data_IF_731529592413
#
_entry.id   IF_731529592413
#
_cell.length_a   1.000
_cell.length_b   1.000
_cell.length_c   1.000
_cell.angle_alpha   90.00
_cell.angle_beta   90.00
_cell.angle_gamma   90.00
#
_symmetry.space_group_name_H-M   'P 1'
#
loop_
_entity.id
_entity.type
_entity.pdbx_description
1 polymer ?
#
# COMPACT_ATOMS: atom_id res chain seq x y z
N UNK A 1 26.68 -17.65 22.87
CA UNK A 1 25.27 -18.46 23.49
C UNK A 1 24.04 -18.18 22.42
N UNK A 2 23.57 -19.06 21.53
CA UNK A 2 22.69 -19.30 20.86
C UNK A 2 21.05 -19.49 21.14
N UNK A 3 20.89 -18.06 21.26
CA UNK A 3 19.27 -18.23 21.54
C UNK A 3 18.38 -18.38 20.38
N UNK A 4 18.19 -19.04 20.23
CA UNK A 4 17.01 -19.58 19.18
C UNK A 4 15.42 -19.06 20.16
N UNK A 5 15.23 -17.78 19.09
CA UNK A 5 13.66 -17.43 19.58
C UNK A 5 12.74 -18.49 19.56
N UNK A 6 12.25 -19.27 20.44
CA UNK A 6 11.37 -20.42 20.12
C UNK A 6 10.28 -19.99 19.74
N UNK A 7 9.77 -20.08 18.47
CA UNK A 7 8.62 -19.46 17.72
C UNK A 7 7.38 -19.34 18.26
N UNK A 8 7.63 -19.96 19.28
CA UNK A 8 6.00 -20.53 20.43
C UNK A 8 6.15 -18.85 21.62
N UNK A 9 7.68 -18.35 21.65
CA UNK A 9 7.41 -17.06 22.31
C UNK A 9 7.15 -15.75 21.82
N UNK A 10 6.69 -15.70 20.49
CA UNK A 10 6.53 -14.39 20.05
C UNK A 10 5.30 -14.02 20.08
N UNK A 11 4.53 -13.33 21.21
CA UNK A 11 2.77 -13.17 21.33
C UNK A 11 2.23 -12.58 20.41
N UNK A 12 0.97 -12.61 19.93
CA UNK A 12 0.22 -11.93 18.73
C UNK A 12 0.34 -10.30 19.03
N UNK A 13 0.24 -9.81 18.13
CA UNK A 13 0.72 -8.51 18.27
C UNK A 13 1.95 -7.63 18.53
N UNK A 14 2.80 -8.57 18.73
CA UNK A 14 3.98 -8.69 18.63
C UNK A 14 4.92 -7.74 17.20
N UNK A 15 5.54 -7.12 18.01
CA UNK A 15 7.15 -6.41 17.34
C UNK A 15 8.05 -6.61 16.71
N UNK A 16 8.96 -7.73 16.38
CA UNK A 16 10.24 -8.37 16.28
C UNK A 16 11.22 -7.71 15.34
N UNK A 17 12.21 -7.48 15.90
CA UNK A 17 13.34 -7.13 15.23
C UNK A 17 14.38 -8.25 15.07
N UNK A 18 14.61 -8.48 14.02
CA UNK A 18 16.21 -8.92 13.37
C UNK A 18 17.21 -8.37 13.28
N UNK A 19 18.54 -8.58 14.23
CA UNK A 19 19.49 -7.66 14.54
C UNK A 19 20.90 -8.92 14.97
N UNK A 20 20.78 -9.88 13.62
CA UNK A 20 22.12 -10.56 14.14
C UNK A 20 23.41 -10.20 13.64
N UNK A 21 23.41 -8.64 12.86
CA UNK A 21 24.96 -8.71 12.51
C UNK A 21 25.20 -9.40 11.22
N UNK A 22 24.09 -10.45 10.34
CA UNK A 22 24.34 -10.87 9.44
C UNK A 22 24.74 -12.31 9.77
N UNK A 23 24.65 -13.17 10.83
CA UNK A 23 25.21 -14.27 11.20
C UNK A 23 24.50 -15.41 10.61
N UNK A 24 22.81 -14.94 11.37
CA UNK A 24 21.61 -15.73 11.22
C UNK A 24 20.51 -15.55 10.40
N UNK A 25 20.12 -14.39 9.73
CA UNK A 25 19.28 -13.42 9.24
C UNK A 25 18.53 -14.55 8.64
N UNK A 26 18.45 -14.93 8.02
CA UNK A 26 17.78 -16.07 7.17
C UNK A 26 17.10 -16.87 8.27
N UNK A 27 17.67 -17.79 9.31
CA UNK A 27 16.71 -18.73 10.11
C UNK A 27 16.06 -17.70 11.04
N UNK A 28 16.99 -16.48 11.91
CA UNK A 28 16.03 -16.11 12.35
C UNK A 28 14.58 -15.25 11.61
N UNK A 29 14.41 -14.66 10.36
CA UNK A 29 13.34 -14.31 9.71
C UNK A 29 12.47 -15.67 9.20
N UNK A 30 12.84 -16.94 9.19
CA UNK A 30 11.91 -17.84 8.48
C UNK A 30 11.42 -17.91 10.19
N UNK A 31 11.62 -18.58 11.54
CA UNK A 31 11.53 -18.67 12.35
C UNK A 31 10.01 -17.61 13.00
N UNK A 32 10.15 -16.51 12.43
CA UNK A 32 8.96 -15.58 12.94
C UNK A 32 7.78 -15.48 11.91
N UNK A 33 8.61 -15.35 10.49
CA UNK A 33 7.93 -14.96 9.30
C UNK A 33 6.11 -15.19 8.99
N UNK A 34 6.31 -16.93 9.76
CA UNK A 34 5.00 -17.43 9.84
C UNK A 34 4.25 -17.51 10.93
N UNK A 35 4.79 -16.25 11.84
CA UNK A 35 3.59 -16.24 12.75
C UNK A 35 3.31 -14.72 12.75
N UNK A 36 2.98 -13.93 12.01
CA UNK A 36 2.71 -12.81 11.23
C UNK A 36 2.38 -11.73 12.02
N UNK A 37 3.97 -11.49 12.43
CA UNK A 37 3.74 -10.05 13.65
C UNK A 37 3.20 -8.87 13.32
N UNK A 38 2.70 -8.29 13.66
CA UNK A 38 2.54 -6.43 13.84
C UNK A 38 3.83 -5.78 12.87
N UNK A 39 5.10 -6.12 12.90
CA UNK A 39 5.98 -5.36 12.94
C UNK A 39 7.00 -6.91 12.33
N UNK A 40 8.43 -6.68 11.64
CA UNK A 40 9.15 -7.84 11.26
C UNK A 40 10.45 -6.59 10.93
N UNK A 41 11.19 -6.27 11.42
CA UNK A 41 12.24 -5.64 10.94
C UNK A 41 13.65 -6.12 10.45
N UNK A 42 14.15 -6.29 9.83
CA UNK A 42 15.62 -6.52 9.64
C UNK A 42 16.23 -5.48 9.85
N UNK A 43 17.68 -5.52 10.78
CA UNK A 43 18.99 -4.46 10.71
C UNK A 43 19.78 -4.92 9.63
N UNK A 44 19.87 -4.94 8.29
CA UNK A 44 20.47 -5.36 7.38
C UNK A 44 20.38 -4.25 5.87
N UNK A 45 21.32 -3.86 5.26
CA UNK A 45 21.82 -3.38 4.15
C UNK A 45 20.61 -3.39 2.98
N UNK A 46 19.60 -2.71 2.07
CA UNK A 46 18.96 -2.84 1.34
C UNK A 46 19.42 -3.81 0.09
N UNK A 47 20.94 -4.19 0.10
CA UNK A 47 21.63 -5.43 -0.75
C UNK A 47 21.29 -6.31 -0.68
N UNK A 48 22.11 -6.75 0.93
CA UNK A 48 22.16 -7.90 1.54
C UNK A 48 20.56 -8.25 1.91
N UNK A 49 19.28 -7.67 2.07
CA UNK A 49 17.70 -7.93 1.94
C UNK A 49 18.01 -8.81 0.62
N UNK A 50 17.91 -7.91 -0.47
CA UNK A 50 17.80 -8.53 -1.39
C UNK A 50 18.12 -9.88 -1.81
N UNK A 51 19.75 -10.26 -1.16
CA UNK A 51 19.77 -11.31 -1.65
C UNK A 51 19.29 -12.74 -0.38
N UNK A 52 18.87 -12.08 1.12
CA UNK A 52 18.25 -13.09 1.64
C UNK A 52 16.68 -13.30 1.02
N UNK A 53 16.01 -12.39 0.19
CA UNK A 53 14.62 -12.57 -0.39
C UNK A 53 15.10 -13.86 -1.14
N UNK A 54 15.72 -13.50 -2.11
CA UNK A 54 15.84 -15.15 -3.28
C UNK A 54 16.19 -16.21 -2.09
N UNK A 55 16.69 -16.54 -0.93
CA UNK A 55 16.98 -17.82 -0.12
C UNK A 55 15.98 -17.85 0.44
N UNK A 56 14.68 -17.01 1.36
CA UNK A 56 13.43 -17.15 1.98
C UNK A 56 12.43 -17.61 0.61
N UNK A 57 12.42 -17.48 -0.48
CA UNK A 57 11.78 -17.55 -1.28
C UNK A 57 11.98 -18.80 -1.34
N UNK A 58 13.14 -19.58 -2.11
CA UNK A 58 13.14 -20.81 -2.19
C UNK A 58 13.01 -21.20 -1.06
N UNK A 59 12.81 -21.08 -0.13
CA UNK A 59 12.69 -21.58 1.43
C UNK A 59 10.78 -22.03 1.39
N UNK A 60 10.37 -21.34 0.52
CA UNK A 60 8.69 -21.24 0.64
C UNK A 60 8.25 -20.46 1.56
N UNK A 61 8.77 -19.09 1.96
CA UNK A 61 8.51 -17.71 2.59
C UNK A 61 7.51 -17.29 0.92
N UNK A 62 6.17 -16.60 1.08
CA UNK A 62 5.61 -16.43 0.36
C UNK A 62 6.24 -14.62 0.07
N UNK A 63 5.79 -14.20 -1.17
CA UNK A 63 6.10 -12.73 -1.67
C UNK A 63 5.54 -11.69 -0.99
N UNK A 64 4.44 -12.01 -0.91
CA UNK A 64 3.55 -11.05 0.07
C UNK A 64 4.08 -11.25 1.95
N UNK A 65 4.86 -12.43 2.41
CA UNK A 65 5.31 -12.23 3.70
C UNK A 65 6.76 -11.31 3.63
N UNK A 66 6.87 -11.74 2.32
CA UNK A 66 8.12 -10.51 2.76
C UNK A 66 8.30 -9.29 1.92
N UNK A 67 7.08 -8.77 1.67
CA UNK A 67 7.01 -7.39 1.39
C UNK A 67 6.48 -6.97 2.71
N UNK A 68 5.82 -7.56 3.41
CA UNK A 68 5.75 -6.82 4.77
C UNK A 68 6.81 -6.44 5.74
N UNK A 69 8.17 -6.87 5.49
CA UNK A 69 9.48 -6.86 5.99
C UNK A 69 9.82 -5.52 5.79
N UNK A 70 10.30 -5.06 6.98
CA UNK A 70 11.07 -4.10 6.87
C UNK A 70 12.50 -3.90 6.83
N UNK A 71 13.07 -3.80 5.94
CA UNK A 71 14.77 -3.61 5.48
C UNK A 71 15.33 -2.94 4.45
N UNK A 72 15.79 -2.01 4.94
CA UNK A 72 16.31 -1.83 6.61
C UNK A 72 15.40 -1.70 7.60
N UNK A 73 15.27 -1.86 8.38
CA UNK A 73 14.60 -1.35 9.68
C UNK A 73 14.38 0.14 9.85
N UNK A 74 13.92 0.52 10.20
CA UNK A 74 13.73 2.15 10.80
C UNK A 74 13.18 2.80 9.39
N UNK A 75 12.54 4.17 10.30
CA UNK A 75 12.34 5.38 8.94
C UNK A 75 13.82 5.73 8.41
N UNK A 76 13.87 6.17 7.05
CA UNK A 76 15.13 6.79 6.56
C UNK A 76 15.07 8.46 7.12
N UNK A 77 16.12 8.50 7.86
CA UNK A 77 16.54 9.58 9.00
C UNK A 77 17.69 9.96 9.10
N UNK A 78 18.66 9.37 7.71
CA UNK A 78 19.97 9.40 8.14
C UNK A 78 20.84 8.96 8.82
N UNK A 79 20.51 8.07 9.53
CA UNK A 79 20.58 7.41 11.19
C UNK A 79 22.22 6.75 10.63
N UNK A 80 22.89 7.15 11.60
CA UNK A 80 24.22 6.72 11.45
C UNK A 80 24.55 6.04 13.62
N UNK A 81 24.38 6.03 13.93
CA UNK A 81 24.64 5.97 15.37
C UNK A 81 23.52 4.96 15.99
N UNK A 82 24.02 4.29 17.04
CA UNK A 82 22.98 2.85 17.65
C UNK A 82 21.95 3.83 17.60
N UNK A 83 21.94 4.50 18.45
CA UNK A 83 20.85 5.46 19.10
C UNK A 83 19.90 5.92 17.53
N UNK A 84 20.53 6.52 16.81
CA UNK A 84 20.01 7.14 15.69
C UNK A 84 19.42 6.22 15.22
N UNK A 85 19.75 5.09 14.92
CA UNK A 85 18.77 3.95 14.29
C UNK A 85 17.88 3.45 15.31
N UNK A 86 18.00 3.21 16.28
CA UNK A 86 17.23 2.92 17.48
C UNK A 86 15.56 3.84 17.36
N UNK A 87 15.69 4.96 17.16
CA UNK A 87 14.83 6.09 17.22
C UNK A 87 14.45 6.03 15.95
N UNK A 88 14.99 6.03 14.70
CA UNK A 88 14.14 5.34 13.32
C UNK A 88 13.35 4.08 13.26
N UNK A 89 13.86 2.68 14.27
CA UNK A 89 12.94 1.76 14.18
C UNK A 89 11.66 2.19 15.03
N UNK A 90 12.01 2.87 16.19
CA UNK A 90 10.60 3.20 17.13
C UNK A 90 10.20 4.09 16.67
N UNK A 91 10.27 5.31 15.59
CA UNK A 91 9.48 5.82 14.85
C UNK A 91 8.66 5.19 13.72
N UNK A 92 9.52 4.07 12.98
CA UNK A 92 8.27 3.47 12.14
C UNK A 92 7.28 2.37 12.94
N UNK A 93 7.52 2.02 13.93
CA UNK A 93 7.03 1.26 14.87
C UNK A 93 5.40 1.67 15.20
N UNK A 94 6.03 3.17 15.61
CA UNK A 94 4.63 4.26 16.07
C UNK A 94 4.24 4.61 14.65
N UNK A 95 4.53 4.85 13.33
CA UNK A 95 4.09 5.37 12.29
C UNK A 95 2.90 3.98 11.98
N UNK A 96 3.28 2.81 11.85
CA UNK A 96 2.72 1.54 11.41
C UNK A 96 1.49 1.68 12.94
N UNK A 97 1.91 1.55 13.45
CA UNK A 97 0.59 1.51 14.53
C UNK A 97 -0.37 3.14 14.34
N UNK A 98 -0.07 4.05 14.43
CA UNK A 98 -1.01 5.08 13.88
C UNK A 98 -1.67 4.95 12.94
N UNK A 99 -0.72 4.00 11.93
CA UNK A 99 -1.95 4.01 10.67
C UNK A 99 -2.90 2.94 10.38
N UNK A 100 -1.86 1.97 11.00
CA UNK A 100 -3.18 0.93 11.51
C UNK A 100 -4.69 1.20 12.29
N UNK A 101 -4.19 2.09 13.55
CA UNK A 101 -5.27 3.07 13.90
C UNK A 101 -6.47 3.98 13.35
N UNK A 102 -5.69 4.37 12.46
CA UNK A 102 -5.47 5.64 11.68
C UNK A 102 -6.84 5.31 10.57
N UNK A 103 -7.26 4.21 10.26
CA UNK A 103 -7.48 2.94 9.07
C UNK A 103 -9.39 2.58 9.81
N UNK A 104 -9.91 3.51 9.49
CA UNK A 104 -11.39 3.63 10.08
C UNK A 104 -11.72 1.83 10.06
N UNK A 105 -11.99 1.11 10.68
CA UNK A 105 -12.63 -0.25 10.91
C UNK A 105 -13.73 -0.24 9.58
N UNK A 106 -13.90 -0.61 8.20
CA UNK A 106 -14.63 -1.00 7.26
C UNK A 106 -14.95 0.32 6.32
N UNK A 107 -14.30 1.21 6.21
CA UNK A 107 -13.67 2.22 5.22
C UNK A 107 -13.20 1.33 4.33
N UNK A 108 -13.96 1.28 2.64
CA UNK A 108 -13.36 0.88 1.68
C UNK A 108 -12.07 0.83 1.34
N UNK A 109 -11.21 0.75 0.85
CA UNK A 109 -9.98 0.62 0.51
C UNK A 109 -10.16 2.30 -0.52
N UNK A 110 -9.60 3.29 -0.15
CA UNK A 110 -9.39 4.46 -0.92
C UNK A 110 -9.27 3.83 -2.41
N UNK A 111 -10.76 4.23 -2.99
CA UNK A 111 -10.86 3.67 -4.30
C UNK A 111 -10.33 5.35 -5.05
N UNK A 112 -9.41 5.20 -5.66
CA UNK A 112 -8.95 6.16 -6.47
C UNK A 112 -10.01 6.89 -6.82
N UNK A 113 -9.94 8.68 -6.64
CA UNK A 113 -10.42 9.26 -7.43
C UNK A 113 -10.56 9.25 -8.32
N UNK A 114 -11.67 8.61 -9.35
CA UNK A 114 -11.60 8.70 -10.73
C UNK A 114 -11.96 10.11 -11.02
N UNK A 115 -11.74 10.54 -12.43
CA UNK A 115 -11.80 11.10 -12.97
C UNK A 115 -12.14 11.25 -14.34
N UNK A 116 -13.25 12.02 -14.36
CA UNK A 116 -14.08 12.12 -15.60
C UNK A 116 -14.10 13.01 -16.37
N UNK A 117 -13.91 13.40 -17.58
CA UNK A 117 -14.37 14.63 -18.54
C UNK A 117 -15.78 15.03 -18.46
N UNK A 118 -16.13 15.80 -18.34
CA UNK A 118 -17.02 16.66 -18.85
C UNK A 118 -17.66 16.92 -20.62
N UNK A 119 -18.30 16.45 -21.10
CA UNK A 119 -18.58 16.29 -22.83
C UNK A 119 -18.49 17.62 -23.47
N UNK A 120 -19.17 18.72 -22.80
CA UNK A 120 -19.74 19.78 -22.51
C UNK A 120 -18.54 20.39 -22.38
N UNK A 121 -17.93 20.52 -22.03
CA UNK A 121 -16.81 21.91 -21.54
C UNK A 121 -15.64 21.79 -21.18
N UNK A 122 -15.15 19.51 -21.45
CA UNK A 122 -13.66 19.74 -21.29
C UNK A 122 -13.47 19.56 -19.69
N UNK A 123 -14.15 19.99 -18.73
CA UNK A 123 -13.77 20.12 -17.37
C UNK A 123 -13.22 18.68 -16.64
N UNK A 124 -12.70 18.22 -15.63
CA UNK A 124 -12.32 16.87 -14.84
C UNK A 124 -13.31 17.09 -14.00
N UNK A 125 -13.67 16.08 -13.86
CA UNK A 125 -14.83 15.73 -12.44
C UNK A 125 -14.93 14.67 -11.80
N UNK A 126 -14.25 14.59 -10.94
CA UNK A 126 -14.21 13.33 -9.96
C UNK A 126 -15.47 12.61 -9.65
N UNK A 127 -15.28 11.69 -9.80
CA UNK A 127 -16.59 10.67 -10.12
C UNK A 127 -17.35 10.47 -8.60
N UNK A 128 -16.53 10.20 -7.54
CA UNK A 128 -16.75 9.56 -6.21
C UNK A 128 -17.46 10.83 -6.00
N UNK A 129 -18.73 11.00 -5.81
CA UNK A 129 -19.49 12.20 -5.00
C UNK A 129 -20.00 12.93 -6.10
N UNK A 130 -19.88 12.93 -7.72
CA UNK A 130 -20.30 13.53 -8.24
C UNK A 130 -22.09 14.21 -7.83
N UNK A 131 -22.31 15.44 -8.10
CA UNK A 131 -23.52 15.48 -8.13
C UNK A 131 -24.79 15.63 -9.20
N UNK A 132 -23.73 16.05 -10.77
CA UNK A 132 -24.26 16.38 -11.80
C UNK A 132 -24.04 15.07 -12.84
N UNK A 133 -24.80 13.99 -13.02
CA UNK A 133 -24.89 13.04 -13.50
C UNK A 133 -25.70 12.50 -14.76
N UNK A 134 -26.11 11.72 -15.79
CA UNK A 134 -26.81 11.61 -17.05
C UNK A 134 -26.00 10.19 -17.20
N UNK A 135 -27.03 9.24 -17.47
CA UNK A 135 -26.87 8.41 -17.73
C UNK A 135 -27.68 7.55 -19.66
N UNK A 136 -26.62 7.16 -20.47
CA UNK A 136 -27.12 7.27 -21.76
C UNK A 136 -26.51 5.76 -22.12
N UNK A 137 -27.31 5.05 -22.97
CA UNK A 137 -27.61 3.53 -22.77
C UNK A 137 -26.73 3.21 -21.51
N UNK A 138 -25.68 2.44 -21.81
CA UNK A 138 -24.42 1.79 -20.41
C UNK A 138 -24.09 2.24 -20.04
N UNK A 139 -23.80 3.84 -20.25
CA UNK A 139 -22.22 4.67 -19.99
C UNK A 139 -23.57 5.94 -19.38
N UNK A 140 -22.85 5.76 -18.32
CA UNK A 140 -22.76 7.54 -17.44
C UNK A 140 -21.47 8.51 -17.06
N UNK A 141 -22.56 9.57 -17.83
CA UNK A 141 -21.67 10.60 -18.11
C UNK A 141 -21.57 12.00 -16.89
N UNK A 142 -20.38 12.59 -16.70
CA UNK A 142 -20.17 13.27 -15.31
C UNK A 142 -19.71 14.88 -15.58
N UNK A 143 -20.93 15.61 -14.82
CA UNK A 143 -21.17 17.06 -14.98
C UNK A 143 -20.43 18.28 -14.72
N UNK A 144 -19.54 18.97 -14.75
CA UNK A 144 -18.82 20.07 -13.98
C UNK A 144 -19.78 21.09 -12.92
N UNK A 145 -21.06 20.88 -13.55
CA UNK A 145 -22.24 22.11 -13.30
C UNK A 145 -23.59 21.27 -13.91
N UNK A 146 -24.75 21.43 -13.16
CA UNK A 146 -26.10 21.68 -13.33
C UNK A 146 -26.42 21.78 -14.99
N UNK A 147 -25.40 23.14 -15.42
CA UNK A 147 -25.98 24.07 -16.69
C UNK A 147 -25.28 22.95 -18.01
N UNK A 148 -24.39 22.49 -17.64
CA UNK A 148 -23.34 21.23 -18.91
C UNK A 148 -24.20 20.51 -18.82
N UNK A 149 -25.03 19.66 -18.10
CA UNK A 149 -25.74 18.17 -17.91
C UNK A 149 -27.44 18.73 -18.54
N UNK A 150 -27.71 19.70 -18.35
CA UNK A 150 -28.76 20.19 -19.36
C UNK A 150 -28.76 20.36 -20.47
N UNK A 151 -27.52 21.45 -20.49
CA UNK A 151 -27.04 21.35 -22.31
C UNK A 151 -26.84 19.89 -22.68
N UNK A 152 -26.58 18.69 -22.21
CA UNK A 152 -26.05 16.87 -22.85
C UNK A 152 -27.16 16.79 -22.98
N UNK A 153 -28.12 17.17 -22.48
CA UNK A 153 -29.71 16.53 -22.43
C UNK A 153 -30.34 17.06 -23.27
N UNK A 154 -30.15 18.06 -23.61
CA UNK A 154 -30.96 18.94 -24.47
C UNK A 154 -30.83 18.42 -26.26
N UNK A 155 -29.14 17.84 -26.13
CA UNK A 155 -29.17 17.65 -27.84
C UNK A 155 -27.59 16.42 -27.47
N UNK A 156 -27.77 15.29 -27.10
CA UNK A 156 -27.28 14.22 -27.06
C UNK A 156 -26.17 14.19 -28.17
N UNK A 157 -26.62 13.67 -28.78
CA UNK A 157 -26.41 13.44 -30.13
C UNK A 157 -25.20 14.33 -30.61
N UNK A 158 -25.19 15.57 -30.36
CA UNK A 158 -23.83 16.41 -30.49
C UNK A 158 -22.85 16.05 -29.52
N UNK A 159 -22.86 15.86 -28.23
CA UNK A 159 -22.17 15.82 -27.53
C UNK A 159 -21.72 13.97 -27.21
N UNK A 160 -22.31 12.81 -27.80
CA UNK A 160 -21.39 11.33 -27.60
C UNK A 160 -20.45 11.96 -28.91
N UNK A 161 -19.56 11.13 -28.42
CA UNK A 161 -18.40 10.61 -29.70
C UNK A 161 -19.17 9.96 -30.44
N UNK A 162 -18.60 9.56 -31.70
CA UNK A 162 -18.92 8.67 -32.63
C UNK A 162 -18.28 7.37 -32.20
N UNK A 163 -18.75 6.09 -31.92
CA UNK A 163 -17.74 5.12 -31.31
C UNK A 163 -16.54 4.92 -32.33
N UNK A 164 -15.55 5.03 -31.20
CA UNK A 164 -14.38 4.43 -31.07
C UNK A 164 -13.25 4.31 -30.36
N UNK A 165 -13.54 3.47 -29.54
CA UNK A 165 -12.25 2.93 -28.57
C UNK A 165 -12.04 2.89 -27.21
N UNK A 166 -12.49 1.56 -27.21
CA UNK A 166 -12.72 0.06 -26.28
C UNK A 166 -11.47 0.16 -26.03
N UNK A 167 -10.76 0.58 -24.88
CA UNK A 167 -9.36 0.66 -24.54
C UNK A 167 -9.21 -0.44 -23.37
N UNK A 168 -8.95 -1.08 -22.99
CA UNK A 168 -7.77 -2.03 -23.57
C UNK A 168 -7.55 -3.67 -22.82
N UNK A 169 -6.41 -3.99 -23.26
CA UNK A 169 -5.92 -5.24 -23.06
C UNK A 169 -4.76 -5.44 -21.51
#
# INVERSE_FOLDING_TARGET
VSQTIAADAVPRGAHVLVATMGERDLEAIEAVAGRAPTYLGVIASAKRFAQLRDALLARGISRETLERISAPAGLDIGARTPEEIALSIMAQIVERRRRAAARPEGAPPREQAREAVDPVCGMSVTIAGARHTAQVRDTIYYFCCAGCRTKFLADTARYLPSSAGAQGS
#
